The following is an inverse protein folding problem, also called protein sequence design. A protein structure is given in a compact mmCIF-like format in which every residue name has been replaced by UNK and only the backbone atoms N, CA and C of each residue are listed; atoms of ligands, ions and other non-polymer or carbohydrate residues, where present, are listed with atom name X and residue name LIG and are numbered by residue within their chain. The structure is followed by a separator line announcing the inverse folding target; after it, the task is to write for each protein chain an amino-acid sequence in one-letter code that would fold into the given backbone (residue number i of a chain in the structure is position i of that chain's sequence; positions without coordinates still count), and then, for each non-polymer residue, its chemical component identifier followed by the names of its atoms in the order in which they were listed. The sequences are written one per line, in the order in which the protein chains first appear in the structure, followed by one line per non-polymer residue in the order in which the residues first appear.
data_IF_546872555265
#
_entry.id   IF_546872555265
#
_cell.length_a   1.000
_cell.length_b   1.000
_cell.length_c   1.000
_cell.angle_alpha   90.00
_cell.angle_beta   90.00
_cell.angle_gamma   90.00
#
_symmetry.space_group_name_H-M   'P 1'
#
loop_
_entity.id
_entity.type
_entity.pdbx_description
1 polymer ?
#
# COMPACT_ATOMS: atom_id res chain seq x y z
N UNK A 1 4.59 -0.01 -21.08
CA UNK A 1 3.49 -0.93 -20.81
C UNK A 1 4.07 -1.90 -21.40
N UNK A 2 3.95 -3.41 -20.30
CA UNK A 2 4.16 -5.02 -20.23
C UNK A 2 3.15 -5.32 -21.31
N UNK A 3 3.14 -6.40 -22.18
CA UNK A 3 1.95 -6.82 -22.37
C UNK A 3 2.57 -8.58 -22.48
N UNK A 4 2.11 -9.14 -21.51
CA UNK A 4 2.10 -10.86 -21.56
C UNK A 4 0.80 -11.48 -21.95
N UNK A 5 1.89 -12.02 -23.53
CA UNK A 5 0.93 -12.86 -24.02
C UNK A 5 1.58 -14.25 -23.94
N UNK A 6 0.30 -15.09 -24.70
CA UNK A 6 1.38 -17.02 -24.43
C UNK A 6 2.03 -17.52 -25.13
N UNK A 7 1.68 -16.68 -26.52
CA UNK A 7 2.87 -16.61 -27.71
C UNK A 7 3.89 -16.34 -27.75
N UNK A 8 4.44 -15.52 -26.35
CA UNK A 8 6.22 -15.54 -26.32
C UNK A 8 6.61 -16.46 -25.58
N UNK A 9 6.14 -17.44 -24.91
CA UNK A 9 6.52 -18.08 -23.92
C UNK A 9 7.33 -17.80 -22.35
N UNK A 10 7.61 -18.67 -21.24
CA UNK A 10 7.73 -18.36 -20.30
C UNK A 10 8.82 -16.71 -20.02
N UNK A 11 9.56 -16.34 -20.89
CA UNK A 11 10.66 -15.70 -20.79
C UNK A 11 10.68 -14.29 -20.99
N UNK A 12 9.38 -13.97 -22.20
CA UNK A 12 9.38 -12.76 -23.19
C UNK A 12 8.33 -11.75 -22.29
N UNK A 13 9.28 -10.44 -21.40
CA UNK A 13 8.48 -9.47 -21.56
C UNK A 13 8.47 -8.95 -22.48
N UNK A 14 7.46 -8.11 -23.36
CA UNK A 14 7.93 -7.05 -24.23
C UNK A 14 7.33 -5.84 -23.51
N UNK A 15 8.40 -5.04 -23.76
CA UNK A 15 8.20 -3.94 -23.26
C UNK A 15 7.93 -2.89 -24.41
N UNK A 16 6.90 -2.48 -24.18
CA UNK A 16 7.07 -0.86 -25.79
C UNK A 16 6.48 0.36 -25.45
N UNK A 17 6.98 1.64 -25.43
CA UNK A 17 6.51 2.76 -25.43
C UNK A 17 5.20 2.98 -26.81
N UNK A 18 4.40 3.51 -26.00
CA UNK A 18 3.01 3.23 -26.92
C UNK A 18 2.31 4.87 -26.70
N UNK A 19 1.72 5.48 -27.78
CA UNK A 19 1.06 6.66 -27.81
C UNK A 19 -0.23 6.18 -27.70
N UNK A 20 -0.93 7.18 -26.80
CA UNK A 20 -2.35 6.50 -26.71
C UNK A 20 -2.76 7.58 -26.91
N UNK A 21 -3.92 7.45 -28.09
CA UNK A 21 -4.71 8.30 -29.07
C UNK A 21 -6.05 8.52 -28.05
N UNK A 22 -7.09 7.55 -27.67
CA UNK A 22 -7.84 7.71 -26.70
C UNK A 22 -8.09 6.21 -26.09
N UNK A 23 -9.14 6.75 -24.49
CA UNK A 23 -9.06 5.99 -23.91
C UNK A 23 -10.84 6.14 -23.30
N UNK A 24 -11.42 5.18 -23.33
CA UNK A 24 -13.07 5.35 -23.10
C UNK A 24 -13.54 4.49 -22.24
N UNK A 25 -14.35 4.60 -21.31
CA UNK A 25 -15.21 3.76 -20.81
C UNK A 25 -16.09 2.61 -22.03
N UNK A 26 -16.26 1.24 -22.25
CA UNK A 26 -17.25 0.81 -22.76
C UNK A 26 -18.36 1.08 -22.56
N UNK A 27 -18.67 1.52 -21.39
CA UNK A 27 -20.30 1.21 -20.60
C UNK A 27 -20.67 -0.38 -20.31
N UNK A 28 -21.80 -0.38 -19.76
CA UNK A 28 -22.53 -1.29 -19.08
C UNK A 28 -21.86 -2.23 -17.48
N UNK A 29 -21.32 -1.47 -16.69
CA UNK A 29 -21.17 -1.90 -15.32
C UNK A 29 -19.59 -2.67 -15.16
N UNK A 30 -19.33 -3.77 -16.33
CA UNK A 30 -18.37 -4.72 -16.30
C UNK A 30 -16.77 -4.17 -16.57
N UNK A 31 -16.41 -3.05 -15.71
CA UNK A 31 -15.08 -2.21 -15.94
C UNK A 31 -14.18 -2.48 -16.93
N UNK A 32 -14.84 -2.11 -18.15
CA UNK A 32 -14.31 -2.28 -19.91
C UNK A 32 -14.43 -1.14 -19.32
N UNK A 33 -13.25 -0.80 -20.98
CA UNK A 33 -12.30 0.57 -21.22
C UNK A 33 -12.14 0.04 -22.90
N UNK A 34 -11.90 0.82 -23.84
CA UNK A 34 -12.15 0.86 -25.08
C UNK A 34 -10.26 2.02 -25.18
N UNK A 35 -9.38 1.01 -25.42
CA UNK A 35 -7.92 2.01 -25.83
C UNK A 35 -7.89 2.03 -26.95
N UNK A 36 -6.99 2.89 -27.60
CA UNK A 36 -6.49 3.42 -28.80
C UNK A 36 -5.61 3.78 -28.94
N UNK A 37 -4.50 3.47 -29.92
CA UNK A 37 -3.10 3.68 -29.09
C UNK A 37 -2.59 3.35 -30.63
N UNK A 38 -1.14 4.34 -30.82
CA UNK A 38 -0.11 3.78 -31.62
C UNK A 38 1.25 2.87 -31.25
N UNK A 39 1.76 2.57 -31.51
CA UNK A 39 2.99 0.96 -31.50
C UNK A 39 4.19 1.61 -32.22
N UNK A 40 5.04 2.60 -31.69
CA UNK A 40 5.60 3.16 -32.28
C UNK A 40 6.80 2.39 -32.71
N UNK A 41 7.03 1.49 -32.52
CA UNK A 41 7.86 -0.22 -32.63
C UNK A 41 7.24 -1.02 -33.99
N UNK A 42 6.07 -0.60 -34.60
CA UNK A 42 5.67 -1.09 -35.46
C UNK A 42 5.44 -0.56 -36.87
N UNK A 43 5.99 -1.51 -37.97
CA UNK A 43 5.33 -0.68 -39.65
C UNK A 43 4.39 0.44 -39.91
N UNK A 44 4.86 0.94 -40.58
CA UNK A 44 4.30 2.26 -41.36
C UNK A 44 2.66 1.28 -42.02
N UNK A 45 1.55 1.72 -41.17
CA UNK A 45 -0.43 0.79 -41.47
C UNK A 45 -0.54 -0.49 -40.78
N UNK A 46 0.42 -0.68 -39.63
CA UNK A 46 0.12 -1.65 -38.43
C UNK A 46 0.29 -1.76 -37.62
N UNK A 47 0.75 0.66 -37.02
CA UNK A 47 0.65 0.95 -35.81
C UNK A 47 -0.07 1.35 -35.35
N UNK A 48 -1.25 1.44 -35.66
CA UNK A 48 -2.59 2.06 -35.13
C UNK A 48 -3.40 0.63 -34.48
N UNK A 49 -3.43 0.39 -32.99
CA UNK A 49 -4.44 -0.66 -32.48
C UNK A 49 -5.56 0.19 -31.90
N UNK A 50 -6.59 -0.91 -31.61
CA UNK A 50 -7.35 -0.38 -30.84
C UNK A 50 -7.88 -2.23 -29.78
N UNK A 51 -8.02 -1.96 -28.36
CA UNK A 51 -8.16 -2.90 -27.69
C UNK A 51 -9.59 -2.57 -26.25
N UNK A 52 -10.22 -3.50 -26.54
CA UNK A 52 -10.80 -3.24 -25.12
C UNK A 52 -10.37 -4.34 -24.07
N UNK A 53 -10.29 -3.59 -22.93
CA UNK A 53 -9.61 -3.99 -21.59
C UNK A 53 -10.50 -3.83 -20.42
N UNK A 54 -10.27 -5.64 -19.90
CA UNK A 54 -11.10 -5.29 -18.82
C UNK A 54 -10.29 -5.14 -17.58
N UNK A 55 -10.68 -4.21 -16.73
CA UNK A 55 -10.15 -4.19 -15.71
C UNK A 55 -9.49 -5.18 -14.39
N UNK A 56 -8.37 -5.59 -14.21
CA UNK A 56 -8.21 -6.87 -13.26
C UNK A 56 -7.96 -5.83 -11.55
N UNK A 57 -6.87 -4.82 -12.18
CA UNK A 57 -6.70 -4.14 -10.44
C UNK A 57 -6.14 -2.56 -11.48
N UNK A 58 -6.42 -1.78 -10.44
CA UNK A 58 -5.74 -0.39 -10.96
C UNK A 58 -5.10 0.87 -9.51
N UNK A 59 -4.36 1.66 -9.84
CA UNK A 59 -3.80 2.14 -9.14
C UNK A 59 -3.92 4.07 -9.55
N UNK A 60 -3.00 4.54 -9.38
CA UNK A 60 -2.76 6.06 -9.75
C UNK A 60 -1.68 6.12 -10.77
N UNK A 61 -0.91 4.52 -10.72
CA UNK A 61 0.74 4.84 -11.41
C UNK A 61 0.40 3.02 -12.49
N UNK A 62 -0.52 2.73 -12.17
CA UNK A 62 -0.72 1.51 -13.39
C UNK A 62 -2.04 0.55 -13.55
N UNK A 63 -2.51 0.73 -14.76
CA UNK A 63 -4.03 -0.51 -14.92
C UNK A 63 -2.96 -1.81 -15.58
N UNK A 64 -3.13 -2.87 -14.49
CA UNK A 64 -3.72 -4.26 -15.03
C UNK A 64 -4.85 -4.64 -15.27
N UNK A 65 -4.93 -5.34 -16.25
CA UNK A 65 -5.88 -5.27 -17.08
C UNK A 65 -5.80 -6.77 -18.18
N UNK A 66 -6.99 -7.43 -18.25
CA UNK A 66 -7.08 -8.33 -19.71
C UNK A 66 -7.55 -8.22 -20.99
N UNK A 67 -6.78 -8.46 -21.71
CA UNK A 67 -7.83 -8.08 -23.44
C UNK A 67 -8.74 -8.66 -23.60
N UNK A 68 -9.82 -7.98 -23.89
CA UNK A 68 -10.86 -8.65 -24.11
C UNK A 68 -10.99 -9.38 -25.27
N UNK A 69 -11.79 -10.71 -25.10
CA UNK A 69 -11.54 -11.78 -26.94
C UNK A 69 -10.09 -12.60 -26.75
N UNK A 70 -8.47 -12.27 -25.91
CA UNK A 70 -7.88 -13.19 -25.92
C UNK A 70 -7.56 -13.23 -24.23
N UNK A 71 -6.32 -14.11 -24.14
CA UNK A 71 -5.37 -14.56 -23.21
C UNK A 71 -4.46 -13.25 -22.82
N UNK A 72 -4.52 -12.39 -23.44
CA UNK A 72 -3.11 -11.41 -22.74
C UNK A 72 -3.37 -10.36 -21.58
N UNK A 73 -2.80 -10.08 -21.00
CA UNK A 73 -2.29 -8.93 -19.81
C UNK A 73 -1.61 -7.89 -20.21
N UNK A 74 -2.65 -6.95 -20.00
CA UNK A 74 -1.85 -5.71 -20.46
C UNK A 74 -1.35 -5.09 -18.83
N UNK A 75 0.15 -4.49 -18.73
CA UNK A 75 -0.02 -3.81 -17.29
C UNK A 75 0.38 -2.22 -18.28
N UNK A 76 -0.33 -1.26 -18.16
CA UNK A 76 0.09 0.11 -18.39
C UNK A 76 0.53 1.00 -17.13
N UNK A 77 1.98 1.39 -17.21
CA UNK A 77 2.08 2.22 -15.93
C UNK A 77 2.82 3.53 -16.86
N UNK A 78 3.04 4.65 -15.94
CA UNK A 78 3.29 6.02 -16.38
C UNK A 78 4.94 5.63 -16.67
N UNK A 79 6.20 5.63 -17.85
CA UNK A 79 7.13 5.57 -17.97
C UNK A 79 7.76 7.14 -17.72
N UNK A 80 8.74 6.47 -16.38
CA UNK A 80 9.90 7.31 -16.21
C UNK A 80 11.21 7.92 -17.42
N UNK A 81 11.22 9.13 -17.57
CA UNK A 81 12.47 9.85 -18.25
C UNK A 81 13.60 8.76 -17.55
N UNK A 82 13.99 7.96 -16.68
CA UNK A 82 15.00 7.18 -16.17
C UNK A 82 14.88 5.61 -16.83
N UNK A 83 13.46 5.03 -17.10
CA UNK A 83 13.14 3.63 -17.42
C UNK A 83 13.34 3.62 -19.02
N UNK A 84 13.11 4.88 -19.62
CA UNK A 84 12.94 5.46 -20.95
C UNK A 84 14.28 5.01 -21.24
N UNK A 85 15.54 6.30 -20.81
CA UNK A 85 16.57 5.77 -20.58
C UNK A 85 17.59 4.37 -20.61
N UNK A 86 16.88 3.88 -19.28
CA UNK A 86 17.40 2.47 -19.45
C UNK A 86 17.02 1.66 -20.13
N UNK A 87 15.94 1.21 -20.63
CA UNK A 87 15.42 0.24 -21.51
C UNK A 87 15.59 0.60 -23.24
N UNK A 88 15.77 1.87 -23.36
CA UNK A 88 15.85 2.08 -24.62
C UNK A 88 16.87 2.74 -24.93
N UNK A 89 17.89 2.77 -24.88
CA UNK A 89 19.09 3.89 -24.73
C UNK A 89 19.75 3.76 -26.20
N UNK A 90 19.41 3.00 -26.99
CA UNK A 90 19.99 2.27 -28.44
C UNK A 90 18.80 2.54 -29.61
N UNK A 91 17.44 3.53 -29.11
CA UNK A 91 16.17 2.95 -30.06
C UNK A 91 15.96 4.75 -30.74
N UNK A 92 16.88 5.65 -29.47
CA UNK A 92 16.71 7.06 -30.13
C UNK A 92 17.66 8.00 -31.00
N UNK A 93 18.10 7.38 -31.84
CA UNK A 93 18.61 7.97 -32.89
C UNK A 93 19.15 9.51 -32.44
N UNK A 94 20.10 10.21 -32.43
CA UNK A 94 19.69 11.84 -32.31
C UNK A 94 19.47 12.07 -33.95
N UNK A 95 19.69 11.99 -34.77
CA UNK A 95 19.17 11.91 -36.63
C UNK A 95 18.10 12.64 -36.98
N UNK A 96 17.25 13.76 -36.24
CA UNK A 96 16.51 14.89 -36.49
C UNK A 96 15.73 15.86 -35.38
N UNK A 97 16.97 16.16 -35.28
CA UNK A 97 15.89 17.93 -34.62
C UNK A 97 15.92 18.75 -35.35
N UNK A 98 15.29 18.38 -36.08
CA UNK A 98 14.08 19.38 -36.97
C UNK A 98 13.95 20.65 -35.85
N UNK A 99 14.62 22.03 -35.84
CA UNK A 99 14.45 23.36 -35.27
C UNK A 99 13.32 23.69 -34.89
N UNK A 100 12.11 22.79 -35.17
CA UNK A 100 10.45 23.33 -34.98
C UNK A 100 9.79 22.13 -34.51
N UNK A 101 9.56 21.57 -33.40
CA UNK A 101 8.54 21.06 -32.56
C UNK A 101 9.61 20.53 -31.21
N UNK A 102 9.80 21.16 -30.38
CA UNK A 102 10.02 21.09 -28.73
C UNK A 102 8.47 20.41 -28.60
N UNK A 103 7.62 19.48 -29.33
CA UNK A 103 6.95 18.44 -28.62
C UNK A 103 6.81 17.93 -26.96
N UNK A 104 7.35 18.54 -25.52
CA UNK A 104 7.20 18.31 -24.96
C UNK A 104 5.32 17.72 -25.13
N UNK A 105 5.17 16.94 -25.27
CA UNK A 105 3.80 16.12 -25.19
C UNK A 105 3.29 16.10 -23.29
N UNK A 106 3.60 16.98 -22.68
CA UNK A 106 2.37 17.03 -21.59
C UNK A 106 1.70 16.23 -21.78
N UNK A 107 1.57 14.86 -20.88
CA UNK A 107 0.42 14.27 -21.02
C UNK A 107 -0.74 15.15 -20.29
N UNK A 108 -1.34 15.47 -21.63
CA UNK A 108 -2.88 16.10 -21.43
C UNK A 108 -3.67 14.64 -20.71
N UNK A 109 -3.60 13.78 -21.03
CA UNK A 109 -4.15 12.48 -20.34
C UNK A 109 -3.71 12.49 -18.72
N UNK A 110 -4.38 13.25 -18.28
CA UNK A 110 -4.33 12.59 -16.46
C UNK A 110 -5.21 11.31 -16.29
N UNK A 111 -4.33 10.21 -16.21
CA UNK A 111 -5.28 9.03 -15.56
C UNK A 111 -6.43 9.28 -14.54
N UNK A 112 -6.00 10.09 -13.84
CA UNK A 112 -6.86 10.88 -12.39
C UNK A 112 -8.48 11.02 -13.12
N UNK A 113 -8.42 11.61 -14.46
CA UNK A 113 -9.90 12.35 -15.21
C UNK A 113 -10.38 11.17 -15.84
N UNK A 114 -9.76 9.80 -16.47
CA UNK A 114 -10.11 8.70 -16.83
C UNK A 114 -10.59 7.58 -16.46
N UNK A 115 -10.11 7.35 -15.30
CA UNK A 115 -10.43 7.05 -14.15
C UNK A 115 -10.96 6.88 -13.02
N UNK A 116 -11.68 7.98 -12.84
CA UNK A 116 -11.94 8.11 -11.81
C UNK A 116 -11.06 8.16 -10.52
N UNK A 117 -10.54 9.26 -9.76
CA UNK A 117 -9.76 8.87 -8.16
C UNK A 117 -10.96 7.81 -8.14
N UNK A 118 -10.13 6.71 -7.15
CA UNK A 118 -10.87 6.02 -6.12
C UNK A 118 -10.96 7.05 -5.35
N UNK A 119 -12.54 7.41 -4.76
CA UNK A 119 -12.66 8.76 -3.53
C UNK A 119 -11.23 8.52 -3.28
N UNK A 120 -10.92 9.50 -3.11
CA UNK A 120 -9.57 9.70 -2.15
C UNK A 120 -10.40 10.56 -1.03
N UNK A 121 -10.78 10.39 0.19
CA UNK A 121 -11.46 10.91 1.05
C UNK A 121 -11.16 11.80 1.21
N UNK A 122 -11.15 13.73 1.33
CA UNK A 122 -11.04 14.57 1.33
C UNK A 122 -10.78 15.17 2.75
N UNK A 123 -9.66 15.02 3.14
CA UNK A 123 -9.59 15.96 4.33
C UNK A 123 -9.33 17.05 4.31
N UNK A 124 -10.27 17.75 5.76
CA UNK A 124 -9.55 18.95 6.26
C UNK A 124 -9.04 19.02 7.66
N UNK A 125 -8.45 19.62 8.02
CA UNK A 125 -7.99 19.59 9.24
C UNK A 125 -8.95 20.28 10.71
N UNK A 126 -8.88 19.95 11.45
CA UNK A 126 -10.05 20.42 12.78
C UNK A 126 -9.02 20.19 13.91
N UNK A 127 -9.49 21.82 14.33
CA UNK A 127 -8.37 21.98 15.74
C UNK A 127 -9.76 22.14 16.62
N UNK A 128 -8.98 21.57 17.75
CA UNK A 128 -10.10 21.51 19.06
C UNK A 128 -9.15 23.00 20.01
N UNK A 129 -9.74 23.25 21.03
CA UNK A 129 -8.86 24.13 22.56
C UNK A 129 -7.98 23.32 22.21
N UNK A 130 -6.90 24.10 23.35
CA UNK A 130 -5.98 23.42 23.45
C UNK A 130 -6.02 23.09 24.81
N UNK A 131 -7.03 23.41 25.49
CA UNK A 131 -7.21 23.19 27.30
C UNK A 131 -8.41 21.93 27.10
N UNK A 132 -8.82 21.71 25.81
CA UNK A 132 -9.71 20.14 25.53
C UNK A 132 -8.54 19.03 25.24
N UNK A 133 -7.18 19.40 24.23
CA UNK A 133 -6.85 18.30 23.96
C UNK A 133 -5.72 17.62 24.94
N UNK A 134 -5.35 19.03 26.17
CA UNK A 134 -4.64 19.16 26.94
C UNK A 134 -5.23 18.26 28.21
N UNK A 135 -6.44 18.19 28.79
CA UNK A 135 -7.18 17.51 29.47
C UNK A 135 -6.82 15.85 29.02
N UNK A 136 -7.21 15.79 27.40
CA UNK A 136 -6.96 14.01 27.71
C UNK A 136 -5.33 14.18 27.15
N UNK A 137 -4.15 14.81 27.20
CA UNK A 137 -2.91 14.28 27.07
C UNK A 137 -2.49 14.46 25.55
N UNK A 138 -3.55 15.04 24.61
CA UNK A 138 -3.34 14.72 23.31
C UNK A 138 -2.62 16.07 22.91
N UNK A 139 -1.91 16.22 21.35
CA UNK A 139 -1.14 17.05 20.98
C UNK A 139 -2.21 17.74 20.07
N UNK A 140 -1.91 19.47 20.41
CA UNK A 140 -2.93 20.55 19.88
C UNK A 140 -2.10 20.34 18.56
N UNK A 141 -2.73 19.87 17.63
CA UNK A 141 -2.27 19.82 16.05
C UNK A 141 -3.69 20.25 15.57
N UNK A 142 -3.64 20.38 14.61
CA UNK A 142 -4.47 19.88 13.15
C UNK A 142 -5.09 18.45 13.16
N UNK A 143 -6.00 17.86 13.15
CA UNK A 143 -6.41 16.73 13.37
C UNK A 143 -7.07 16.59 11.58
N UNK A 144 -6.63 15.65 10.88
CA UNK A 144 -7.74 15.65 9.69
C UNK A 144 -9.15 14.20 10.01
N UNK A 145 -9.70 15.19 9.34
CA UNK A 145 -10.99 14.57 8.98
C UNK A 145 -11.77 14.75 8.08
N UNK A 146 -12.58 13.72 7.86
CA UNK A 146 -13.13 13.90 6.11
C UNK A 146 -14.04 15.27 5.74
N UNK A 147 -13.71 15.43 4.90
CA UNK A 147 -14.91 16.97 4.56
C UNK A 147 -16.74 16.47 4.94
N UNK A 148 -16.67 15.67 4.52
CA UNK A 148 -18.34 14.64 5.12
C UNK A 148 -18.54 14.91 6.24
N UNK A 149 -17.51 14.20 7.12
CA UNK A 149 -17.79 14.28 8.67
C UNK A 149 -17.67 16.20 9.25
N UNK A 150 -17.09 16.45 8.58
CA UNK A 150 -16.48 18.28 9.11
C UNK A 150 -18.50 18.54 8.43
N UNK A 151 -18.68 18.64 7.37
CA UNK A 151 -20.07 19.33 7.46
C UNK A 151 -21.35 18.67 8.48
N UNK A 152 -21.07 17.36 8.28
CA UNK A 152 -22.06 16.68 9.35
C UNK A 152 -21.57 17.21 10.87
N UNK A 153 -20.35 17.45 11.45
CA UNK A 153 -20.44 17.66 12.58
C UNK A 153 -21.12 19.35 12.87
N UNK A 154 -20.42 20.17 11.93
CA UNK A 154 -21.15 21.43 11.56
C UNK A 154 -22.31 21.58 11.86
N UNK A 155 -23.31 20.35 10.89
CA UNK A 155 -24.75 20.40 10.92
C UNK A 155 -25.46 19.81 12.38
N UNK A 156 -24.67 19.49 13.20
CA UNK A 156 -24.54 18.66 14.52
C UNK A 156 -25.40 17.46 14.14
N UNK A 157 -25.54 16.88 13.16
CA UNK A 157 -25.95 15.01 12.71
C UNK A 157 -25.17 14.03 13.48
N UNK A 158 -23.80 14.37 13.65
CA UNK A 158 -22.73 13.79 14.20
C UNK A 158 -21.71 14.66 15.27
N UNK A 159 -21.63 13.17 16.53
CA UNK A 159 -20.43 13.92 17.23
C UNK A 159 -19.20 13.21 16.94
N UNK A 160 -17.96 13.90 16.75
CA UNK A 160 -16.74 12.99 16.28
C UNK A 160 -16.23 13.11 17.54
N UNK A 161 -15.94 10.86 17.77
CA UNK A 161 -15.33 10.39 18.64
C UNK A 161 -13.74 10.21 18.64
N UNK A 162 -13.17 9.75 19.69
CA UNK A 162 -11.58 9.65 19.42
C UNK A 162 -11.31 8.17 18.93
N UNK A 163 -12.08 7.42 18.00
CA UNK A 163 -12.33 5.76 17.46
C UNK A 163 -11.99 6.55 16.28
N UNK A 164 -13.14 7.45 15.76
CA UNK A 164 -13.01 8.35 14.30
C UNK A 164 -11.63 8.81 14.02
N UNK A 165 -11.16 9.82 14.74
CA UNK A 165 -10.15 10.11 15.27
C UNK A 165 -8.84 9.44 14.71
N UNK A 166 -8.75 8.22 15.44
CA UNK A 166 -7.68 7.51 15.55
C UNK A 166 -8.02 6.91 14.03
N UNK A 167 -8.92 6.01 13.64
CA UNK A 167 -9.28 5.93 12.21
C UNK A 167 -8.73 6.64 11.02
N UNK A 168 -9.08 8.04 11.40
CA UNK A 168 -9.01 8.75 10.45
C UNK A 168 -7.15 9.34 10.40
N UNK A 169 -6.64 9.20 11.46
CA UNK A 169 -5.09 9.51 11.26
C UNK A 169 -4.91 8.24 10.66
N UNK A 170 -5.40 7.12 10.69
CA UNK A 170 -4.22 5.84 10.53
C UNK A 170 -4.46 5.74 8.64
N UNK A 171 -5.79 6.29 8.46
CA UNK A 171 -6.26 6.53 6.93
C UNK A 171 -5.40 7.88 5.91
N UNK A 172 -5.47 8.60 6.82
CA UNK A 172 -4.78 9.71 6.34
C UNK A 172 -3.03 10.02 6.26
N UNK A 173 -2.40 9.37 7.28
CA UNK A 173 -1.41 8.58 7.36
C UNK A 173 -0.49 8.11 6.21
N UNK A 174 -1.83 6.76 5.84
CA UNK A 174 -1.41 6.16 4.59
C UNK A 174 -1.54 6.79 3.46
N UNK A 175 -2.25 7.39 2.86
CA UNK A 175 -2.99 8.35 1.69
C UNK A 175 -2.53 9.11 1.43
N UNK A 176 -1.62 10.33 1.67
CA UNK A 176 -1.03 11.40 2.10
C UNK A 176 0.87 10.94 2.12
N UNK A 177 1.12 11.73 1.35
CA UNK A 177 2.66 12.13 1.67
C UNK A 177 3.20 13.17 3.34
N UNK A 178 2.66 12.35 4.14
CA UNK A 178 3.15 13.14 5.29
C UNK A 178 4.03 12.40 6.74
N UNK A 179 4.52 13.44 7.11
CA UNK A 179 5.40 12.85 8.07
C UNK A 179 4.23 11.88 9.29
N UNK A 180 5.15 10.78 9.46
CA UNK A 180 4.64 10.07 10.61
C UNK A 180 4.50 10.68 11.97
N UNK A 181 5.78 11.18 12.07
CA UNK A 181 6.62 11.46 13.36
C UNK A 181 5.64 12.76 13.67
N UNK A 182 4.78 13.60 13.12
CA UNK A 182 4.11 14.48 13.44
C UNK A 182 2.71 13.88 13.87
N UNK A 183 2.17 12.95 13.31
CA UNK A 183 0.83 11.89 14.12
C UNK A 183 1.30 11.15 14.85
N UNK A 184 2.62 10.66 15.06
CA UNK A 184 2.54 8.91 16.27
C UNK A 184 1.80 9.47 17.45
N UNK A 185 2.26 10.84 17.77
CA UNK A 185 2.07 11.38 18.98
C UNK A 185 0.92 11.10 19.67
N UNK A 186 -0.17 12.04 18.65
CA UNK A 186 -1.39 11.49 18.76
C UNK A 186 -2.66 10.00 18.16
N UNK A 187 -1.66 9.51 17.55
CA UNK A 187 -1.92 7.91 17.52
C UNK A 187 -1.84 7.68 18.36
N UNK A 188 -0.52 7.19 19.05
CA UNK A 188 -0.23 6.51 20.31
C UNK A 188 -1.52 7.10 21.10
N UNK A 189 -1.80 8.52 21.64
CA UNK A 189 -1.95 9.04 22.55
C UNK A 189 -3.81 8.70 22.32
N UNK A 190 -4.58 8.52 21.70
CA UNK A 190 -5.66 8.35 21.01
C UNK A 190 -5.40 6.52 21.93
N UNK A 191 -4.89 5.85 21.06
CA UNK A 191 -4.69 4.26 21.45
C UNK A 191 -4.65 4.37 22.83
N UNK A 192 -4.14 4.92 23.39
CA UNK A 192 -4.25 5.01 25.12
C UNK A 192 -5.35 5.41 26.02
N UNK A 193 -6.35 6.20 25.35
CA UNK A 193 -7.34 6.93 25.95
C UNK A 193 -8.63 6.21 25.58
N UNK A 194 -8.76 5.34 24.48
CA UNK A 194 -9.44 4.37 24.30
C UNK A 194 -9.57 2.96 24.76
N UNK A 195 -8.37 2.59 24.86
CA UNK A 195 -8.14 1.29 25.57
C UNK A 195 -8.46 1.16 26.57
N UNK A 196 -9.66 0.63 27.25
CA UNK A 196 -9.69 -0.01 28.85
C UNK A 196 -9.10 -0.90 29.49
N UNK A 197 -8.34 -1.93 28.27
CA UNK A 197 -8.02 -2.88 28.93
C UNK A 197 -6.65 -2.89 29.79
N UNK A 198 -6.46 -4.03 31.01
CA UNK A 198 -5.34 -3.96 31.21
C UNK A 198 -3.78 -4.51 30.57
N UNK A 199 -2.71 -3.76 31.16
CA UNK A 199 -1.56 -4.20 30.85
C UNK A 199 -1.11 -5.37 30.27
N UNK A 200 -1.01 -6.27 29.27
CA UNK A 200 -0.89 -7.86 29.02
C UNK A 200 0.55 -7.61 28.19
N UNK A 201 1.68 -8.75 28.28
CA UNK A 201 2.97 -9.15 27.76
C UNK A 201 2.42 -9.94 26.28
N UNK A 202 1.13 -10.41 26.41
CA UNK A 202 0.27 -10.81 25.09
C UNK A 202 -0.91 -10.69 25.19
N UNK A 203 -1.35 -9.70 23.88
CA UNK A 203 -3.00 -10.12 23.38
C UNK A 203 -3.26 -10.55 22.25
N UNK A 204 -4.21 -11.53 22.24
CA UNK A 204 -4.73 -12.31 21.16
C UNK A 204 -6.25 -11.35 20.57
N UNK A 205 -5.91 -11.10 19.16
CA UNK A 205 -6.91 -10.40 18.09
C UNK A 205 -7.29 -11.44 17.53
N UNK A 206 -8.93 -11.07 16.96
CA UNK A 206 -9.45 -11.92 16.51
C UNK A 206 -10.36 -11.49 14.99
N UNK A 207 -10.86 -11.63 14.23
CA UNK A 207 -11.63 -11.33 13.28
C UNK A 207 -12.37 -12.64 12.76
N UNK A 208 -13.45 -12.21 11.88
CA UNK A 208 -14.32 -13.41 10.96
C UNK A 208 -13.12 -13.92 9.95
N UNK A 209 -11.83 -12.98 9.29
CA UNK A 209 -11.00 -13.80 8.61
C UNK A 209 -9.54 -13.79 9.02
N UNK A 210 -9.11 -13.44 10.15
CA UNK A 210 -7.66 -13.66 10.96
C UNK A 210 -7.45 -13.95 12.42
N UNK A 211 -6.80 -14.71 12.79
CA UNK A 211 -6.46 -14.87 14.14
C UNK A 211 -4.95 -13.87 13.68
N UNK A 212 -4.75 -13.21 15.25
CA UNK A 212 -3.26 -12.77 15.23
C UNK A 212 -2.62 -12.69 16.88
N UNK A 213 -1.72 -13.08 17.03
CA UNK A 213 -0.63 -13.13 18.56
C UNK A 213 -0.29 -11.58 18.63
N UNK A 214 -0.36 -10.52 19.57
CA UNK A 214 0.37 -9.29 19.87
C UNK A 214 1.36 -9.41 20.76
N UNK A 215 2.44 -9.17 20.75
CA UNK A 215 3.77 -9.45 21.38
C UNK A 215 4.79 -8.80 20.93
N UNK A 216 6.31 -9.35 22.15
CA UNK A 216 7.60 -9.02 21.17
C UNK A 216 8.00 -10.46 20.48
N UNK A 217 8.43 -9.47 19.98
CA UNK A 217 9.36 -10.59 18.45
C UNK A 217 11.06 -10.36 18.75
N UNK A 218 11.52 -11.40 18.58
CA UNK A 218 13.00 -11.21 18.85
C UNK A 218 13.52 -10.66 17.44
N UNK A 219 13.94 -9.45 17.27
CA UNK A 219 14.77 -8.82 16.23
C UNK A 219 15.95 -9.09 15.79
N UNK A 220 16.87 -10.06 16.58
CA UNK A 220 18.21 -10.25 16.56
C UNK A 220 18.62 -11.62 15.58
N UNK A 221 18.07 -12.71 15.91
CA UNK A 221 18.59 -13.80 15.61
C UNK A 221 17.64 -14.98 14.77
N UNK A 222 16.18 -14.77 14.91
CA UNK A 222 15.06 -15.52 13.79
C UNK A 222 14.87 -14.55 12.69
N UNK A 223 14.24 -15.80 11.53
CA UNK A 223 13.51 -15.59 10.41
C UNK A 223 12.56 -14.23 10.60
N UNK A 224 12.59 -13.20 10.64
CA UNK A 224 11.71 -12.40 10.81
C UNK A 224 10.69 -12.05 9.18
N UNK A 225 9.75 -11.30 9.28
CA UNK A 225 8.82 -10.64 8.20
C UNK A 225 8.88 -9.14 8.84
N UNK A 226 9.52 -8.11 8.08
CA UNK A 226 9.26 -6.62 8.83
C UNK A 226 7.76 -5.78 7.60
N UNK A 227 7.09 -5.31 8.62
CA UNK A 227 6.82 -4.09 8.11
C UNK A 227 7.95 -2.83 8.00
N UNK A 228 7.86 -2.23 7.20
CA UNK A 228 8.48 -1.25 7.16
C UNK A 228 7.88 -0.22 6.36
N UNK A 229 8.78 1.48 6.28
CA UNK A 229 8.27 2.68 6.01
C UNK A 229 9.48 3.58 5.36
N UNK A 230 10.14 3.58 4.62
CA UNK A 230 11.28 4.28 4.34
C UNK A 230 12.37 3.97 5.05
N UNK A 231 12.92 4.50 5.83
CA UNK A 231 13.86 4.25 6.91
C UNK A 231 13.53 3.47 8.07
N UNK A 232 11.91 3.24 8.43
CA UNK A 232 11.92 2.95 9.81
C UNK A 232 11.47 1.45 9.92
N UNK A 233 11.53 1.01 10.41
CA UNK A 233 10.51 -0.27 11.17
C UNK A 233 9.75 0.00 12.13
N UNK A 234 8.47 -0.59 11.02
CA UNK A 234 7.17 -0.27 11.30
C UNK A 234 6.27 -1.11 12.05
N UNK A 235 6.76 -2.53 11.97
CA UNK A 235 6.36 -3.91 12.83
C UNK A 235 7.18 -5.30 12.36
N UNK A 236 7.04 -6.01 12.97
CA UNK A 236 7.65 -7.36 12.68
C UNK A 236 7.22 -8.20 13.06
N UNK A 237 6.89 -9.91 12.29
CA UNK A 237 6.13 -10.73 12.04
C UNK A 237 7.43 -12.35 12.53
N UNK A 238 7.12 -13.08 13.91
CA UNK A 238 7.71 -13.86 13.84
C UNK A 238 6.84 -15.28 13.92
N UNK A 239 7.33 -16.18 13.06
CA UNK A 239 6.78 -17.44 13.24
C UNK A 239 6.23 -18.56 14.36
N UNK A 240 5.29 -18.54 15.13
CA UNK A 240 4.61 -19.57 16.04
C UNK A 240 4.88 -20.68 15.82
N UNK A 241 4.79 -22.15 16.94
CA UNK A 241 5.51 -23.55 16.74
C UNK A 241 4.34 -24.23 15.72
N UNK A 242 3.08 -23.76 15.71
CA UNK A 242 2.08 -24.09 14.96
C UNK A 242 1.80 -23.52 13.27
N UNK A 243 3.31 -22.55 12.83
CA UNK A 243 2.85 -21.97 11.82
C UNK A 243 1.92 -20.76 12.03
N UNK A 244 1.71 -20.05 12.58
CA UNK A 244 0.73 -19.06 12.93
C UNK A 244 1.34 -17.71 13.07
N UNK A 245 1.19 -16.83 13.47
CA UNK A 245 2.13 -15.46 13.47
C UNK A 245 2.14 -15.06 15.10
N UNK A 246 3.08 -14.32 15.12
CA UNK A 246 3.63 -13.58 16.28
C UNK A 246 3.54 -11.89 15.78
N UNK A 247 3.37 -10.83 16.08
CA UNK A 247 3.26 -9.41 15.40
C UNK A 247 3.56 -8.41 16.44
N UNK A 248 4.43 -7.71 16.52
CA UNK A 248 5.28 -6.60 17.59
C UNK A 248 4.91 -5.46 16.44
N UNK A 249 4.64 -4.53 16.58
CA UNK A 249 4.55 -2.79 16.57
C UNK A 249 5.58 -1.72 17.17
N UNK A 250 6.38 -1.22 16.20
CA UNK A 250 7.61 -0.40 16.92
C UNK A 250 6.92 1.34 16.74
N UNK A 251 6.17 1.71 15.89
CA UNK A 251 5.73 2.46 15.09
C UNK A 251 4.17 2.52 15.28
N UNK A 252 3.20 3.82 15.39
CA UNK A 252 2.28 3.81 15.25
C UNK A 252 1.94 3.00 13.66
N UNK A 253 0.39 2.29 14.14
CA UNK A 253 0.31 1.79 12.37
C UNK A 253 -0.74 2.36 12.06
N UNK A 254 -0.49 2.69 10.29
CA UNK A 254 -1.68 2.94 9.58
C UNK A 254 -2.33 2.18 9.11
N UNK A 255 -3.20 2.74 8.63
CA UNK A 255 -4.22 1.54 7.80
C UNK A 255 -3.91 0.55 6.85
N UNK A 256 -2.57 0.60 5.92
CA UNK A 256 -1.98 -0.55 5.37
C UNK A 256 -0.90 -1.12 6.36
N UNK A 257 -0.64 -0.69 7.14
CA UNK A 257 0.14 -1.45 8.20
C UNK A 257 -0.73 -2.45 9.20
N UNK A 258 -1.85 -1.99 9.00
CA UNK A 258 -2.57 -2.72 9.75
C UNK A 258 -3.04 -4.04 8.90
N UNK A 259 -3.50 -3.32 7.39
CA UNK A 259 -3.85 -4.53 6.19
C UNK A 259 -2.96 -5.25 6.32
N UNK A 260 -1.44 -5.32 6.02
CA UNK A 260 -0.49 -6.42 6.01
C UNK A 260 -0.52 -7.17 7.81
N UNK A 261 -0.83 -6.43 8.97
CA UNK A 261 -0.97 -7.48 9.80
C UNK A 261 -2.20 -8.53 9.76
N UNK A 262 -3.46 -7.89 9.81
CA UNK A 262 -4.27 -8.75 9.54
C UNK A 262 -4.38 -9.39 7.99
N UNK A 263 -3.69 -9.11 7.45
CA UNK A 263 -3.89 -9.95 5.77
C UNK A 263 -2.68 -10.88 5.70
N UNK A 264 -2.00 -10.85 6.35
CA UNK A 264 -0.77 -11.93 6.91
C UNK A 264 -1.29 -13.34 8.05
N UNK A 265 -2.21 -12.71 8.79
CA UNK A 265 -2.63 -13.57 9.68
C UNK A 265 -4.32 -14.50 9.38
N UNK A 266 -4.25 -14.66 8.39
CA UNK A 266 -5.83 -14.92 7.62
C UNK A 266 -6.13 -16.43 8.59
N UNK A 267 -7.13 -16.77 8.61
CA UNK A 267 -7.65 -18.09 9.28
C UNK A 267 -7.08 -19.16 8.19
N UNK A 268 -6.37 -20.48 8.58
CA UNK A 268 -6.45 -21.29 7.43
C UNK A 268 -7.49 -22.07 6.85
N UNK A 269 -7.50 -22.05 6.05
CA UNK A 269 -8.27 -22.75 5.47
C UNK A 269 -8.94 -24.19 6.08
N UNK A 270 -10.00 -25.11 5.93
CA UNK A 270 -10.02 -26.59 6.60
C UNK A 270 -8.66 -27.60 6.27
N UNK A 271 -8.19 -27.60 5.61
CA UNK A 271 -6.97 -28.33 5.16
C UNK A 271 -5.63 -27.60 5.90
N UNK A 272 -5.81 -26.68 6.61
CA UNK A 272 -4.79 -25.82 7.34
C UNK A 272 -4.09 -25.20 6.49
N UNK A 273 -4.28 -24.72 5.12
CA UNK A 273 -3.56 -23.67 4.13
C UNK A 273 -4.26 -22.64 4.31
N UNK A 274 -3.22 -21.35 4.23
CA UNK A 274 -3.18 -20.07 3.99
C UNK A 274 -3.14 -20.15 2.10
N UNK A 275 -3.73 -19.09 1.43
CA UNK A 275 -4.07 -18.65 0.23
C UNK A 275 -2.60 -19.53 -0.26
N UNK A 276 -3.04 -21.00 -0.06
CA UNK A 276 -2.31 -21.99 -1.09
C UNK A 276 -0.60 -22.12 -0.73
N UNK A 277 -0.30 -21.41 0.42
CA UNK A 277 1.04 -21.79 1.52
C UNK A 277 0.07 -22.77 2.57
N UNK A 278 1.49 -23.51 2.90
CA UNK A 278 1.44 -24.32 4.23
C UNK A 278 0.44 -23.79 5.25
N UNK A 279 0.77 -22.76 6.01
CA UNK A 279 0.67 -22.12 6.78
C UNK A 279 0.66 -20.21 6.77
N UNK A 280 0.32 -19.69 7.68
CA UNK A 280 0.33 -18.10 7.59
C UNK A 280 1.68 -17.44 7.70
N UNK A 281 2.71 -18.55 8.26
CA UNK A 281 4.37 -18.15 7.91
C UNK A 281 4.81 -18.15 6.32
N UNK A 282 4.88 -19.32 5.70
CA UNK A 282 4.84 -19.41 4.40
C UNK A 282 4.10 -18.48 3.13
N UNK A 283 2.90 -18.21 3.78
CA UNK A 283 2.11 -17.28 3.12
C UNK A 283 2.54 -15.75 3.33
N UNK A 284 3.41 -15.32 4.56
CA UNK A 284 4.22 -13.98 5.19
C UNK A 284 5.24 -13.85 3.74
N UNK A 285 6.21 -15.00 4.67
CA UNK A 285 7.60 -14.88 2.93
C UNK A 285 6.84 -14.83 1.44
N UNK A 286 6.09 -15.74 1.33
CA UNK A 286 5.52 -15.59 -0.32
C UNK A 286 5.39 -13.98 -0.75
N UNK A 287 4.09 -13.54 0.61
CA UNK A 287 4.27 -11.54 0.12
C UNK A 287 5.18 -10.88 0.44
N UNK A 288 6.14 -11.63 1.22
CA UNK A 288 7.59 -10.13 1.25
C UNK A 288 8.05 -10.42 0.17
N UNK A 289 8.07 -11.49 -0.56
CA UNK A 289 9.08 -11.38 -1.94
C UNK A 289 8.14 -11.00 -3.08
N UNK A 290 7.28 -10.52 -2.88
CA UNK A 290 6.22 -9.60 -3.85
C UNK A 290 7.23 -8.50 -4.35
N UNK A 291 7.09 -8.36 -5.92
CA UNK A 291 7.47 -6.85 -6.01
C UNK A 291 6.97 -5.50 -6.31
N UNK A 292 5.78 -5.81 -5.30
CA UNK A 292 4.74 -4.76 -4.96
C UNK A 292 5.42 -4.09 -4.01
N UNK A 293 6.30 -4.75 -3.06
CA UNK A 293 7.27 -4.35 -1.96
C UNK A 293 8.14 -3.38 -1.82
N UNK A 294 8.93 -3.57 -3.74
CA UNK A 294 9.46 -2.42 -4.36
C UNK A 294 9.35 -0.82 -4.76
N UNK A 295 8.22 -1.41 -5.30
CA UNK A 295 7.01 -0.07 -5.65
C UNK A 295 6.79 0.84 -4.42
N UNK A 296 6.33 -0.23 -3.17
CA UNK A 296 5.49 0.83 -1.98
C UNK A 296 6.74 1.34 -1.72
N UNK A 297 8.01 0.73 -1.30
CA UNK A 297 8.93 0.98 -0.70
C UNK A 297 9.68 2.61 -1.65
N UNK A 298 9.53 2.39 -3.20
CA UNK A 298 10.27 3.58 -3.67
C UNK A 298 8.88 4.56 -3.26
N UNK A 299 7.76 4.76 -3.02
CA UNK A 299 6.27 5.70 -2.87
C UNK A 299 6.31 5.72 -1.58
N UNK A 300 7.75 5.47 -0.79
CA UNK A 300 7.65 5.86 1.03
C UNK A 300 6.40 5.56 1.93
N UNK A 301 5.84 4.33 1.15
CA UNK A 301 4.67 3.66 1.78
C UNK A 301 5.17 2.85 2.42
N UNK A 302 4.13 1.84 3.28
CA UNK A 302 4.21 0.39 3.80
C UNK A 302 5.16 -0.13 3.02
N UNK A 303 5.60 -1.47 3.14
CA UNK A 303 6.20 -2.52 2.20
C UNK A 303 6.65 -3.85 3.37
N UNK A 304 6.44 -4.82 2.56
CA UNK A 304 6.98 -5.92 3.72
C UNK A 304 8.55 -6.20 3.38
N UNK A 305 9.30 -6.92 4.09
CA UNK A 305 10.85 -7.28 3.85
C UNK A 305 11.14 -8.08 4.88
N UNK A 306 11.66 -9.28 4.67
CA UNK A 306 12.18 -10.51 4.72
C UNK A 306 13.76 -10.27 5.49
N UNK A 307 14.11 -10.75 7.22
CA UNK A 307 15.08 -11.10 7.26
C UNK A 307 15.53 -12.30 7.85
N UNK A 308 16.45 -12.83 7.71
CA UNK A 308 16.54 -14.37 7.54
C UNK A 308 17.43 -14.59 8.70
N UNK A 309 18.32 -13.37 9.16
CA UNK A 309 19.22 -14.00 10.28
C UNK A 309 19.21 -12.69 11.30
N UNK A 310 18.16 -12.40 10.97
CA UNK A 310 17.48 -11.06 12.38
C UNK A 310 17.31 -9.65 11.10
N UNK A 311 16.88 -8.72 11.93
CA UNK A 311 16.37 -7.33 11.08
C UNK A 311 18.33 -6.58 10.80
N UNK A 312 18.05 -5.98 9.80
CA UNK A 312 19.87 -5.92 9.16
C UNK A 312 20.41 -6.49 8.71
N UNK A 313 20.46 -7.64 9.16
CA UNK A 313 21.76 -8.79 8.48
C UNK A 313 21.20 -9.28 7.53
N UNK A 314 21.56 -9.02 6.20
CA UNK A 314 22.09 -9.50 5.00
C UNK A 314 22.13 -11.23 4.65
N UNK A 315 21.47 -11.76 3.42
CA UNK A 315 22.22 -13.02 3.24
C UNK A 315 23.20 -13.58 3.04
N UNK A 316 23.88 -12.78 2.98
CA UNK A 316 25.30 -12.94 2.93
C UNK A 316 26.62 -12.81 4.34
N UNK A 317 25.18 -12.39 5.11
CA UNK A 317 26.01 -11.96 6.28
C UNK A 317 26.51 -10.66 6.82
N UNK A 318 26.33 -10.21 6.00
CA UNK A 318 26.50 -8.17 5.66
C UNK A 318 25.76 -7.57 6.46
N UNK A 319 26.16 -6.39 7.58
CA UNK A 319 25.61 -5.53 8.25
C UNK A 319 24.89 -4.74 6.64
N UNK A 320 23.22 -4.32 7.20
CA UNK A 320 22.92 -3.31 6.32
C UNK A 320 22.93 -2.33 8.10
N UNK A 321 23.84 -1.50 8.07
CA UNK A 321 23.91 -0.50 9.46
C UNK A 321 22.00 0.07 9.61
N UNK A 322 21.85 0.84 8.98
CA UNK A 322 20.35 1.01 9.30
C UNK A 322 19.30 0.67 9.96
N UNK A 323 19.53 -0.66 9.59
CA UNK A 323 18.29 -1.15 9.75
C UNK A 323 19.02 -2.42 11.47
N UNK A 324 20.19 -2.44 11.21
CA UNK A 324 20.67 -3.12 12.29
C UNK A 324 20.98 -2.18 13.68
N UNK A 325 21.11 -1.03 13.29
CA UNK A 325 20.89 0.17 14.69
C UNK A 325 19.36 -0.19 15.08
N UNK A 326 18.28 -0.83 14.55
CA UNK A 326 17.11 -0.28 14.80
C UNK A 326 16.59 -1.89 16.04
N UNK A 327 17.12 -2.71 16.03
CA UNK A 327 17.27 -3.79 16.92
C UNK A 327 17.01 -3.65 18.41
N UNK A 328 17.37 -2.74 18.73
CA UNK A 328 17.23 -2.07 20.04
C UNK A 328 15.44 -1.63 20.52
N UNK A 329 15.03 -1.11 19.32
CA UNK A 329 13.39 -0.65 19.48
C UNK A 329 12.75 -1.07 19.94
N UNK A 330 11.64 -0.58 20.88
CA UNK A 330 10.96 -0.88 22.17
C UNK A 330 9.27 -1.34 21.34
N UNK A 331 9.20 -1.97 21.77
CA UNK A 331 7.91 -2.55 21.16
C UNK A 331 6.83 -1.88 21.41
N UNK A 332 6.01 -1.35 20.73
CA UNK A 332 4.16 -1.12 21.71
C UNK A 332 3.69 -1.92 22.31
N UNK A 333 2.94 -1.50 23.55
CA UNK A 333 2.42 -2.28 24.55
C UNK A 333 1.06 -3.38 23.25
N UNK A 334 1.00 -4.39 23.43
CA UNK A 334 0.15 -5.05 22.74
C UNK A 334 -1.24 -4.79 22.82
N UNK A 335 -1.79 -3.97 23.82
CA UNK A 335 -2.97 -3.20 23.86
C UNK A 335 -3.27 -2.47 23.15
N UNK A 336 -2.33 -1.47 22.82
CA UNK A 336 -2.36 -0.20 21.99
C UNK A 336 -2.65 -0.67 20.89
N UNK A 337 -1.72 -1.69 20.28
CA UNK A 337 -2.01 -2.49 19.19
C UNK A 337 -2.87 -3.00 18.67
N UNK A 338 -3.74 -3.22 19.68
CA UNK A 338 -4.80 -4.49 19.42
C UNK A 338 -5.88 -3.13 18.96
N UNK A 339 -5.94 -2.22 19.68
CA UNK A 339 -6.80 -0.78 19.77
C UNK A 339 -6.89 -0.18 18.46
N UNK A 340 -5.32 -0.15 18.19
CA UNK A 340 -5.25 0.67 16.93
C UNK A 340 -5.91 0.12 15.55
N UNK A 341 -5.61 -1.71 15.60
CA UNK A 341 -6.14 -2.67 14.85
C UNK A 341 -7.75 -2.87 14.45
N UNK A 342 -8.70 -2.83 16.02
CA UNK A 342 -9.76 -3.04 16.16
C UNK A 342 -10.76 -1.64 15.94
N UNK A 343 -10.22 -0.19 16.14
CA UNK A 343 -10.70 0.60 15.55
C UNK A 343 -10.65 0.56 14.00
N UNK A 344 -9.58 0.34 13.52
CA UNK A 344 -9.32 0.23 12.11
C UNK A 344 -10.49 -0.73 11.46
N UNK A 345 -10.20 -1.64 12.10
CA UNK A 345 -11.38 -3.05 11.39
C UNK A 345 -12.61 -2.78 11.84
N UNK A 346 -13.37 -1.63 12.70
CA UNK A 346 -14.91 -1.20 12.71
C UNK A 346 -15.01 0.15 11.75
N UNK A 347 -14.26 0.65 11.78
CA UNK A 347 -14.37 1.75 10.70
C UNK A 347 -14.45 1.44 9.13
N UNK A 348 -13.70 0.42 8.88
CA UNK A 348 -13.51 0.14 7.54
C UNK A 348 -14.52 0.14 6.47
N UNK A 349 -15.59 -0.03 7.37
CA UNK A 349 -16.82 -0.09 6.08
C UNK A 349 -16.97 1.18 5.70
N UNK A 350 -16.73 2.06 6.50
CA UNK A 350 -16.96 3.40 6.19
C UNK A 350 -16.74 4.38 4.98
N UNK A 351 -15.73 3.94 4.22
CA UNK A 351 -14.83 3.96 2.75
C UNK A 351 -15.98 3.17 1.49
N UNK A 352 -16.46 2.22 1.82
CA UNK A 352 -17.57 1.43 0.93
C UNK A 352 -18.75 1.89 0.41
N UNK A 353 -19.61 2.59 -0.01
CA UNK A 353 -20.44 3.52 -0.12
C UNK A 353 -20.36 4.48 -1.13
#
# INVERSE_FOLDING_TARGET
MELLGPEFGENVRHCSPIEVHSLKPAGGGKRCLDLTFCYAAYAVGVQNKAYTLQTINRSKHFLLASVVGTERLALFMELTDDWLNKNFEHSLHPGRRDKKSSFRVTSEFDLHEIFGASKKEAFGELHWSAETMSSYGLPNIGYPVPHAAIKAAMSGQIEIGFEELLYWLQLYTEINTVSRRDYAPAVTRLAEVITNEPAMDLVTIEGQKFWLELGEVDLLRNDIVTIQRGDELVGAFQRRKDGTLRFAAYQPLDAKAIGYATGLALRPAANGTVCMCPDNWEYALDCSAGNGNCYAADRGTCYLSRWEFGLGISSDGSKVEQWYGQRGKQAQEPRFVATQIEVYLEFQHLIGE
#
